data_IF_747751839324
#
_entry.id   IF_747751839324
#
_cell.length_a   1.000
_cell.length_b   1.000
_cell.length_c   1.000
_cell.angle_alpha   90.00
_cell.angle_beta   90.00
_cell.angle_gamma   90.00
#
_symmetry.space_group_name_H-M   'P 1'
#
loop_
_entity.id
_entity.type
_entity.pdbx_description
1 polymer ?
#
# COMPACT_ATOMS: atom_id res chain seq x y z
N UNK A 1 3.67 -14.99 4.59
CA UNK A 1 3.82 -15.47 3.67
C UNK A 1 4.21 -16.79 3.37
N UNK A 2 4.50 -17.68 4.09
CA UNK A 2 5.29 -18.92 4.42
C UNK A 2 4.26 -20.00 4.34
N UNK A 3 3.06 -19.50 4.85
CA UNK A 3 2.12 -20.56 5.04
C UNK A 3 0.55 -20.61 3.96
N UNK A 4 0.71 -19.31 3.39
CA UNK A 4 -0.39 -18.75 2.53
C UNK A 4 -0.18 -17.71 1.51
N UNK A 5 0.29 -17.44 0.65
CA UNK A 5 0.44 -17.07 -0.11
C UNK A 5 -0.76 -15.41 -0.44
N UNK A 6 -0.20 -14.24 -0.25
CA UNK A 6 -1.37 -13.17 -0.17
C UNK A 6 -1.39 -12.71 -1.36
N UNK A 7 -2.62 -12.99 -1.63
CA UNK A 7 -2.84 -11.99 -2.89
C UNK A 7 -3.48 -10.82 -2.89
N UNK A 8 -3.97 -9.78 -2.01
CA UNK A 8 -3.99 -8.96 -1.98
C UNK A 8 -3.69 -7.87 -0.33
N UNK A 9 -2.68 -7.00 0.07
CA UNK A 9 -2.51 -6.40 1.08
C UNK A 9 -2.70 -4.76 0.76
N UNK A 10 -3.52 -4.73 2.35
CA UNK A 10 -4.01 -2.95 2.30
C UNK A 10 -3.09 -2.88 3.77
N UNK A 11 -2.03 -1.65 2.92
CA UNK A 11 -1.01 -1.46 3.43
C UNK A 11 -1.27 0.48 3.70
N UNK A 12 -1.31 1.02 5.06
CA UNK A 12 -1.41 2.00 5.52
C UNK A 12 0.12 2.91 4.79
N UNK A 13 0.00 4.27 4.41
CA UNK A 13 0.95 5.03 4.21
C UNK A 13 0.87 6.25 4.71
N UNK A 14 -0.04 6.49 5.65
CA UNK A 14 -0.03 8.04 5.81
C UNK A 14 1.26 8.60 6.89
N UNK A 15 1.95 7.56 7.03
CA UNK A 15 3.40 8.35 8.27
C UNK A 15 3.24 8.76 9.36
N UNK A 16 2.54 9.61 9.55
CA UNK A 16 2.07 10.15 11.10
C UNK A 16 1.52 9.06 11.93
N UNK A 17 1.22 8.46 12.04
CA UNK A 17 0.27 7.21 13.00
C UNK A 17 0.55 6.12 12.62
N UNK A 18 1.07 5.93 11.30
CA UNK A 18 1.32 4.43 10.77
C UNK A 18 2.44 4.39 9.74
N UNK A 19 2.92 3.33 8.87
CA UNK A 19 3.88 3.46 8.19
C UNK A 19 3.73 4.83 7.44
N UNK A 20 4.78 5.14 6.78
CA UNK A 20 5.09 6.33 4.93
C UNK A 20 5.72 5.69 4.09
N UNK A 21 4.90 6.10 2.83
CA UNK A 21 5.13 5.34 1.72
C UNK A 21 6.45 4.29 1.37
N UNK A 22 7.48 4.80 1.97
CA UNK A 22 9.08 4.31 2.15
C UNK A 22 8.36 2.87 3.06
N UNK A 23 8.38 2.98 4.34
CA UNK A 23 8.56 2.11 5.24
C UNK A 23 6.91 0.86 4.47
N UNK A 24 6.31 1.33 3.88
CA UNK A 24 4.91 0.20 3.33
C UNK A 24 5.69 -0.17 2.12
N UNK A 25 6.56 0.85 1.55
CA UNK A 25 6.86 -0.25 0.52
C UNK A 25 8.14 -1.03 0.79
N UNK A 26 8.42 -1.29 1.88
CA UNK A 26 9.74 -2.50 3.26
C UNK A 26 8.86 -3.37 3.19
N UNK A 27 7.64 -2.80 3.78
CA UNK A 27 6.35 -4.16 4.10
C UNK A 27 6.57 -4.86 3.18
N UNK A 28 6.17 -4.49 1.69
CA UNK A 28 5.72 -5.02 0.58
C UNK A 28 6.95 -6.27 0.11
N UNK A 29 8.38 -5.60 0.39
CA UNK A 29 8.97 -6.84 0.67
C UNK A 29 9.28 -7.94 1.68
N UNK A 30 8.68 -7.68 2.80
CA UNK A 30 8.48 -9.03 3.73
C UNK A 30 7.44 -9.67 3.13
N UNK A 31 6.35 -9.29 2.85
CA UNK A 31 4.72 -9.93 2.52
C UNK A 31 4.53 -10.47 1.17
N UNK A 32 5.45 -9.94 0.31
CA UNK A 32 5.38 -10.56 -0.85
C UNK A 32 4.03 -10.35 -1.69
N UNK A 33 3.31 -9.60 -1.60
CA UNK A 33 1.53 -10.34 -2.25
C UNK A 33 1.87 -9.97 -3.82
N UNK A 34 0.87 -10.63 -4.50
CA UNK A 34 0.57 -10.39 -5.28
C UNK A 34 0.12 -8.84 -6.13
N UNK A 35 -1.30 -8.30 -5.11
CA UNK A 35 -1.82 -6.77 -5.48
C UNK A 35 -1.32 -6.21 -3.70
N UNK A 36 -1.03 -5.11 -3.86
CA UNK A 36 -1.11 -4.02 -2.96
C UNK A 36 -2.14 -2.94 -2.74
N UNK A 37 -2.69 -2.50 -2.01
CA UNK A 37 -3.48 -1.17 -2.16
C UNK A 37 -2.89 0.06 -0.75
N UNK A 38 -2.56 0.65 -1.26
CA UNK A 38 -2.41 1.86 -0.26
C UNK A 38 -3.59 2.61 0.56
N UNK A 39 -3.46 2.30 1.52
CA UNK A 39 -4.47 2.94 2.63
C UNK A 39 -4.12 3.99 3.62
N UNK A 40 -5.75 4.76 4.68
CA UNK A 40 -4.92 5.41 5.63
C UNK A 40 -3.74 7.12 5.39
N UNK A 41 -4.77 7.48 4.08
CA UNK A 41 -4.04 8.68 4.12
C UNK A 41 -4.90 9.71 3.03
N UNK A 42 -4.69 10.93 3.61
CA UNK A 42 -5.55 12.14 3.28
C UNK A 42 -6.95 11.99 3.51
N UNK A 43 -6.77 11.29 4.58
CA UNK A 43 -8.10 11.63 5.51
C UNK A 43 -8.31 12.91 6.36
N UNK A 44 -6.66 13.53 6.76
CA UNK A 44 -6.86 14.52 7.93
C UNK A 44 -5.18 15.32 7.33
N UNK A 45 -5.47 16.60 7.26
CA UNK A 45 -3.98 17.38 6.70
C UNK A 45 -2.29 16.91 7.45
N UNK A 46 -2.14 15.70 8.79
CA UNK A 46 -1.05 15.21 8.97
C UNK A 46 -0.98 13.72 8.40
N UNK A 47 -1.89 13.54 7.51
CA UNK A 47 -1.03 12.27 6.81
C UNK A 47 -1.77 12.24 5.50
N UNK A 48 -1.28 13.75 4.65
CA UNK A 48 -1.32 13.89 3.39
C UNK A 48 -0.09 13.26 2.69
N UNK A 49 -0.54 12.43 1.50
CA UNK A 49 0.68 11.62 0.79
C UNK A 49 0.12 11.35 -0.49
N UNK A 50 0.88 11.27 -1.49
CA UNK A 50 0.47 10.88 -2.66
C UNK A 50 0.75 9.38 -2.73
N UNK A 51 -0.16 8.50 -3.15
CA UNK A 51 -0.26 7.30 -3.53
C UNK A 51 1.04 6.38 -4.80
N UNK A 52 0.36 7.78 -5.46
CA UNK A 52 1.67 7.42 -6.81
C UNK A 52 3.36 7.21 -6.33
N UNK A 53 3.78 8.33 -5.16
CA UNK A 53 5.43 7.79 -4.28
C UNK A 53 5.20 6.22 -4.15
N UNK A 54 4.14 5.97 -3.20
CA UNK A 54 4.41 4.99 -2.73
C UNK A 54 4.38 3.37 -4.08
N UNK A 55 3.56 3.74 -5.05
CA UNK A 55 3.39 2.84 -6.11
C UNK A 55 4.92 2.87 -6.75
N UNK A 56 5.61 4.03 -7.17
CA UNK A 56 7.15 4.17 -7.37
C UNK A 56 8.24 3.19 -6.64
N UNK A 57 8.01 3.35 -5.30
CA UNK A 57 9.22 2.82 -4.47
C UNK A 57 8.83 1.44 -4.28
N UNK A 58 7.16 1.13 -4.64
CA UNK A 58 7.29 -0.51 -4.69
C UNK A 58 7.56 -1.21 -5.77
N UNK A 59 7.70 -0.62 -7.23
CA UNK A 59 8.03 -0.95 -8.45
C UNK A 59 7.71 -2.51 -8.84
N UNK A 60 8.58 -3.47 -9.12
CA UNK A 60 8.19 -4.38 -10.16
C UNK A 60 7.64 -5.43 -8.54
N UNK A 61 7.90 -5.09 -7.49
CA UNK A 61 7.70 -6.30 -6.24
C UNK A 61 6.39 -7.00 -6.41
N UNK A 62 5.22 -6.01 -6.48
CA UNK A 62 3.76 -6.25 -6.58
C UNK A 62 3.32 -4.89 -7.34
N UNK A 63 2.16 -5.92 -7.54
CA UNK A 63 1.03 -4.86 -8.74
C UNK A 63 0.49 -4.09 -7.24
N UNK A 64 0.44 -2.15 -8.09
CA UNK A 64 0.08 -1.34 -6.98
C UNK A 64 -1.48 -0.88 -7.58
N UNK A 65 -2.37 -1.05 -6.63
CA UNK A 65 -3.81 -0.95 -6.99
C UNK A 65 -4.02 0.21 -6.14
N UNK A 66 -4.21 1.27 -6.54
CA UNK A 66 -4.19 2.57 -6.13
C UNK A 66 -6.31 2.73 -6.34
N UNK A 67 -6.77 2.94 -5.30
CA UNK A 67 -8.57 2.98 -5.38
C UNK A 67 -8.56 4.77 -4.16
N UNK A 68 -9.57 5.21 -5.15
CA UNK A 68 -10.70 6.06 -4.29
C UNK A 68 -11.41 5.46 -3.41
N UNK A 69 -11.97 6.22 -2.38
CA UNK A 69 -13.08 5.72 -1.89
C UNK A 69 -14.25 5.25 -2.60
N UNK A 70 -14.69 4.53 -2.79
CA UNK A 70 -16.01 3.93 -2.96
C UNK A 70 -15.52 2.98 -4.42
N UNK A 71 -14.35 2.40 -4.80
CA UNK A 71 -14.03 1.71 -5.94
C UNK A 71 -13.63 0.53 -5.48
N UNK A 72 -14.13 -0.30 -6.71
CA UNK A 72 -13.65 -1.33 -6.53
C UNK A 72 -12.98 -2.19 -7.13
N UNK A 73 -12.17 -3.59 -6.72
CA UNK A 73 -10.85 -4.44 -7.29
C UNK A 73 -11.09 -5.51 -7.33
N UNK A 74 -11.67 -6.48 -8.48
CA UNK A 74 -11.88 -7.72 -8.47
C UNK A 74 -10.91 -8.31 -9.05
N UNK A 75 -10.61 -9.68 -8.33
CA UNK A 75 -9.57 -10.40 -8.23
C UNK A 75 -9.53 -11.58 -10.06
#
# INVERSE_FOLDING_TARGET
AELYGIDIALLPIGGHFTMGPLEAAKAVEFLKPKYVIPMHYNTFPPIEKDPEEFKELVGDKSKVIILKPGEVFEL
#
